data_IF_909289091081
#
_entry.id   IF_909289091081
#
_cell.length_a   1.000
_cell.length_b   1.000
_cell.length_c   1.000
_cell.angle_alpha   90.00
_cell.angle_beta   90.00
_cell.angle_gamma   90.00
#
_symmetry.space_group_name_H-M   'P 1'
#
loop_
_entity.id
_entity.type
_entity.pdbx_description
1 polymer ?
#
# COMPACT_ATOMS: atom_id res chain seq x y z
N UNK A 1 -0.05 5.85 -1.40
CA UNK A 1 -0.77 5.51 -2.36
C UNK A 1 -0.86 3.61 -2.10
N UNK A 2 -2.14 3.32 -2.60
CA UNK A 2 -2.67 1.86 -2.40
C UNK A 2 -1.92 1.45 -2.92
N UNK A 3 -1.19 -0.36 -2.77
CA UNK A 3 -1.13 -0.85 -3.75
C UNK A 3 -1.15 -2.54 -3.40
N UNK A 4 -1.52 -2.79 -3.84
CA UNK A 4 -2.00 -4.49 -3.81
C UNK A 4 -1.24 -5.53 -4.42
N UNK A 5 -0.54 -5.13 -5.22
CA UNK A 5 0.14 -5.79 -5.45
C UNK A 5 1.24 -6.25 -4.74
N UNK A 6 1.59 -5.84 -3.83
CA UNK A 6 2.56 -6.23 -2.72
C UNK A 6 2.19 -7.36 -2.11
N UNK A 7 0.68 -7.81 -1.97
CA UNK A 7 0.52 -9.52 -1.84
C UNK A 7 0.77 -10.60 -2.73
N UNK A 8 1.26 -9.92 -3.63
CA UNK A 8 1.29 -10.68 -4.76
C UNK A 8 2.26 -12.45 -4.45
N UNK A 9 1.83 -12.96 -4.94
CA UNK A 9 1.83 -14.68 -4.68
C UNK A 9 2.95 -15.29 -6.25
N UNK A 10 4.15 -15.02 -5.77
CA UNK A 10 4.93 -15.65 -7.03
C UNK A 10 5.71 -16.94 -7.54
N UNK A 11 4.82 -17.66 -6.46
CA UNK A 11 5.34 -19.66 -6.53
C UNK A 11 5.21 -19.99 -7.39
N UNK A 12 4.16 -19.88 -8.24
CA UNK A 12 3.57 -20.97 -9.62
C UNK A 12 3.89 -20.27 -11.17
N UNK A 13 4.69 -20.03 -11.83
CA UNK A 13 5.12 -19.38 -12.96
C UNK A 13 5.32 -17.80 -12.64
N UNK A 14 5.11 -17.20 -13.97
CA UNK A 14 5.25 -15.81 -14.26
C UNK A 14 4.46 -15.15 -14.11
N UNK A 15 2.95 -15.66 -13.82
CA UNK A 15 1.66 -15.05 -13.49
C UNK A 15 1.78 -14.75 -11.91
N UNK A 16 2.14 -13.53 -11.33
CA UNK A 16 1.38 -13.10 -10.08
C UNK A 16 0.18 -13.84 -9.66
N UNK A 17 -0.35 -13.97 -8.40
CA UNK A 17 -1.41 -13.90 -8.23
C UNK A 17 -1.82 -12.82 -7.30
N UNK A 18 -3.05 -12.68 -6.85
CA UNK A 18 -3.27 -11.47 -5.53
C UNK A 18 -4.30 -11.94 -4.89
N UNK A 19 -5.29 -13.12 -4.66
CA UNK A 19 -6.28 -13.76 -4.09
C UNK A 19 -5.81 -13.27 -2.56
N UNK A 20 -4.49 -12.96 -2.00
CA UNK A 20 -4.52 -12.49 -1.00
C UNK A 20 -4.56 -11.16 -0.69
N UNK A 21 -5.10 -10.59 -1.56
CA UNK A 21 -4.98 -8.70 -1.72
C UNK A 21 -6.99 -8.85 -1.14
N UNK A 22 -7.35 -8.10 -0.19
CA UNK A 22 -8.31 -7.74 0.07
C UNK A 22 -9.16 -7.31 -1.18
N UNK A 23 -10.48 -7.39 -1.08
CA UNK A 23 -11.53 -7.17 -2.24
C UNK A 23 -11.85 -5.35 -1.92
N UNK A 24 -11.88 -4.48 -3.09
CA UNK A 24 -11.80 -3.01 -2.66
C UNK A 24 -13.34 -2.70 -1.54
N UNK A 25 -13.94 -3.69 -1.64
CA UNK A 25 -15.24 -3.39 -0.36
C UNK A 25 -14.43 -3.40 0.92
N UNK A 26 -13.70 -3.88 0.93
CA UNK A 26 -12.59 -3.74 2.28
C UNK A 26 -11.46 -3.10 2.13
N UNK A 27 -11.02 -3.13 1.11
CA UNK A 27 -9.65 -2.39 1.28
C UNK A 27 -9.45 -0.83 0.90
N UNK A 28 -11.04 0.08 0.45
CA UNK A 28 -11.38 1.24 0.53
C UNK A 28 -11.63 1.92 1.65
N UNK A 29 -12.48 1.45 2.70
CA UNK A 29 -12.31 2.09 3.66
C UNK A 29 -11.23 1.66 4.63
N UNK A 30 -10.39 0.62 4.74
CA UNK A 30 -9.11 0.17 5.35
C UNK A 30 -7.89 1.25 4.87
N UNK A 31 -8.04 1.55 3.66
CA UNK A 31 -7.17 2.76 3.09
C UNK A 31 -7.42 3.89 3.52
N UNK A 32 -8.74 4.74 3.72
CA UNK A 32 -9.15 6.09 4.30
C UNK A 32 -8.88 6.10 5.46
N UNK A 33 -9.26 4.88 6.12
CA UNK A 33 -9.71 4.33 7.87
C UNK A 33 -7.60 5.18 8.26
N UNK A 34 -6.75 4.06 7.56
CA UNK A 34 -5.45 4.27 7.66
C UNK A 34 -4.51 5.90 6.84
N UNK A 35 -5.35 6.13 5.63
CA UNK A 35 -4.85 8.34 6.03
C UNK A 35 -5.79 8.99 6.89
N UNK A 36 -6.90 8.74 7.92
CA UNK A 36 -7.25 9.29 8.74
C UNK A 36 -6.46 8.92 10.04
N UNK A 37 -5.46 8.30 10.11
CA UNK A 37 -5.04 7.88 11.27
C UNK A 37 -3.80 8.03 11.09
N UNK A 38 -2.78 8.62 10.09
CA UNK A 38 -2.00 9.28 9.43
C UNK A 38 -2.26 10.54 9.78
N UNK A 39 -2.99 11.10 9.23
CA UNK A 39 -3.11 12.49 9.72
C UNK A 39 -3.65 13.58 10.86
N UNK A 40 -4.07 12.12 11.95
CA UNK A 40 -4.31 12.60 12.97
C UNK A 40 -2.71 12.29 14.48
N UNK A 41 -2.21 11.13 13.59
CA UNK A 41 -0.84 11.13 14.50
C UNK A 41 0.18 12.17 14.00
N UNK A 42 0.23 12.55 12.62
CA UNK A 42 1.06 13.80 12.43
C UNK A 42 0.69 15.06 12.83
N UNK A 43 -0.40 15.36 13.08
CA UNK A 43 -1.39 16.79 13.18
C UNK A 43 -1.11 17.59 11.92
N UNK A 44 -0.81 16.91 10.99
CA UNK A 44 -0.99 17.73 9.65
C UNK A 44 -1.29 16.87 8.35
N UNK A 45 -1.83 17.63 7.18
CA UNK A 45 -2.43 17.05 5.98
C UNK A 45 -1.30 15.88 5.78
N UNK A 46 -1.74 14.69 4.92
CA UNK A 46 -0.80 14.35 4.38
C UNK A 46 -0.99 14.10 2.72
N UNK A 47 -0.10 13.75 2.16
CA UNK A 47 -0.38 13.57 0.33
C UNK A 47 -0.51 12.16 0.10
N UNK A 48 -1.80 12.11 -0.50
CA UNK A 48 -2.45 10.78 -0.93
C UNK A 48 -2.44 10.74 -3.15
N UNK A 49 -2.30 8.99 -2.92
CA UNK A 49 -2.91 9.04 -4.53
C UNK A 49 -4.16 8.55 -4.52
N UNK A 50 -5.09 8.24 -5.71
CA UNK A 50 -6.32 7.76 -5.54
C UNK A 50 -6.29 6.28 -5.76
N UNK A 51 -7.52 5.75 -5.06
CA UNK A 51 -7.45 4.30 -4.90
C UNK A 51 -8.35 3.81 -6.11
N UNK A 52 -7.53 2.82 -7.02
CA UNK A 52 -7.95 2.56 -8.10
C UNK A 52 -7.93 3.06 -9.38
N UNK A 53 -7.26 3.92 -9.29
CA UNK A 53 -6.91 4.94 -10.63
C UNK A 53 -5.16 4.78 -10.99
N UNK A 54 -5.45 4.34 -12.18
CA UNK A 54 -4.10 4.27 -13.11
C UNK A 54 -3.38 5.50 -12.52
N UNK A 55 -2.25 5.16 -12.36
CA UNK A 55 -1.24 6.04 -11.33
C UNK A 55 0.26 6.33 -11.53
N UNK A 56 0.99 6.97 -12.41
CA UNK A 56 2.15 7.25 -12.32
C UNK A 56 2.74 8.09 -11.43
N UNK A 57 3.31 7.48 -10.57
CA UNK A 57 4.20 7.86 -9.13
C UNK A 57 5.76 7.98 -9.53
N UNK A 58 6.04 9.25 -9.31
CA UNK A 58 7.20 9.63 -9.47
C UNK A 58 7.92 10.02 -8.03
N UNK A 59 8.95 9.49 -7.94
CA UNK A 59 9.96 9.47 -6.50
C UNK A 59 11.44 9.33 -7.16
N UNK A 60 12.31 10.36 -5.95
CA UNK A 60 13.57 10.68 -5.94
C UNK A 60 14.27 9.63 -4.64
N UNK A 61 14.75 8.70 -5.13
CA UNK A 61 15.01 8.03 -3.43
C UNK A 61 16.82 8.14 -3.42
N UNK A 62 16.02 9.00 -2.07
CA UNK A 62 17.58 9.65 -1.64
C UNK A 62 18.79 8.73 -0.58
N UNK A 63 19.50 8.00 -0.92
CA UNK A 63 19.94 6.66 -0.57
C UNK A 63 20.37 5.73 -1.26
N UNK A 64 20.17 5.09 -1.66
CA UNK A 64 18.11 4.37 -1.25
C UNK A 64 17.73 3.73 -0.26
N UNK A 65 17.07 4.24 0.63
CA UNK A 65 16.79 3.44 2.06
C UNK A 65 15.60 2.79 1.35
N UNK A 66 15.05 1.53 1.70
CA UNK A 66 13.82 1.16 1.42
C UNK A 66 13.36 -0.19 2.66
N UNK A 67 12.61 0.10 3.65
CA UNK A 67 11.66 -0.59 4.55
C UNK A 67 10.71 -1.22 4.10
N UNK A 68 10.38 -2.53 4.50
CA UNK A 68 9.57 -3.46 3.89
C UNK A 68 8.97 -4.00 5.42
N UNK A 69 7.42 -3.42 5.75
CA UNK A 69 6.87 -4.07 7.23
C UNK A 69 5.42 -4.56 6.59
N UNK A 70 5.71 -5.66 7.33
CA UNK A 70 4.46 -7.00 7.59
C UNK A 70 3.90 -7.00 8.67
N UNK A 71 2.67 -6.34 8.79
CA UNK A 71 1.98 -6.01 9.87
C UNK A 71 1.81 -7.62 10.70
N UNK A 72 1.70 -8.64 10.17
CA UNK A 72 1.72 -10.16 10.69
C UNK A 72 3.40 -10.98 10.52
N UNK A 73 4.28 -10.07 10.32
CA UNK A 73 5.71 -10.37 10.11
C UNK A 73 5.84 -8.72 11.70
N UNK A 74 5.63 -9.04 12.67
CA UNK A 74 6.18 -8.68 14.11
C UNK A 74 7.60 -9.55 14.67
N UNK A 75 8.47 -8.38 14.78
CA UNK A 75 9.49 -9.50 15.81
C UNK A 75 9.04 -9.87 16.87
#
# INVERSE_FOLDING_TARGET
>A
VSQFTLFASTKKGNRPSYIRSAKPEVAIPLYEKFIAGLTAELGKPIHTGEFGADMKVALVNDGPVTILIDTKLRE
#
